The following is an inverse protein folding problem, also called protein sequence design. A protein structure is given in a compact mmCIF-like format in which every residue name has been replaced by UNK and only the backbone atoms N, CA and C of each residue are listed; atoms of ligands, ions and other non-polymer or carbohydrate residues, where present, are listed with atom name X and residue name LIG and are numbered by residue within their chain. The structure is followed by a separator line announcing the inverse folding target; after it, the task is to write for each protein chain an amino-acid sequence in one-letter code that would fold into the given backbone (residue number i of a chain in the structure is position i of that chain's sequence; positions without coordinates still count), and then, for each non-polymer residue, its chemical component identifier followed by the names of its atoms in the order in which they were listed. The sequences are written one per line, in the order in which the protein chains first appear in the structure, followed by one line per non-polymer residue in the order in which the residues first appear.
data_IF_771216829991
#
_entry.id   IF_771216829991
#
_cell.length_a   1.000
_cell.length_b   1.000
_cell.length_c   1.000
_cell.angle_alpha   90.00
_cell.angle_beta   90.00
_cell.angle_gamma   90.00
#
_symmetry.space_group_name_H-M   'P 1'
#
loop_
_entity.id
_entity.type
_entity.pdbx_description
1 polymer ?
#
# COMPACT_ATOMS: atom_id res chain seq x y z
N UNK A 1 -35.60 36.74 35.85
CA UNK A 1 -34.20 35.86 35.84
C UNK A 1 -34.52 34.31 36.63
N UNK A 2 -34.85 33.52 35.96
CA UNK A 2 -34.70 32.07 36.25
C UNK A 2 -33.82 31.20 35.54
N UNK A 3 -32.72 30.51 36.34
CA UNK A 3 -31.97 29.54 35.72
C UNK A 3 -31.71 28.86 36.83
N UNK A 4 -32.24 27.33 37.35
CA UNK A 4 -31.83 26.86 38.05
C UNK A 4 -31.26 25.50 36.71
N UNK A 5 -30.07 24.50 36.63
CA UNK A 5 -30.15 23.63 35.61
C UNK A 5 -30.09 22.33 36.92
N UNK A 6 -31.00 21.37 36.30
CA UNK A 6 -30.63 20.29 36.98
C UNK A 6 -29.13 19.64 36.35
N UNK A 7 -28.79 18.69 37.23
CA UNK A 7 -27.96 17.48 36.63
C UNK A 7 -27.24 16.58 37.49
N UNK A 8 -28.08 15.43 38.17
CA UNK A 8 -27.27 14.63 39.05
C UNK A 8 -26.14 13.62 38.33
N UNK A 9 -25.19 13.50 38.63
CA UNK A 9 -24.49 12.22 38.99
C UNK A 9 -23.20 12.27 40.10
N UNK A 10 -22.95 11.61 41.07
CA UNK A 10 -22.56 11.18 42.08
C UNK A 10 -22.71 9.92 42.20
N UNK A 11 -21.48 8.59 41.70
CA UNK A 11 -21.29 7.56 42.24
C UNK A 11 -20.53 7.64 43.59
N UNK A 12 -21.22 7.11 44.94
CA UNK A 12 -20.34 6.89 46.22
C UNK A 12 -19.71 5.17 45.44
N UNK A 13 -18.73 5.21 46.11
CA UNK A 13 -17.51 4.02 46.67
C UNK A 13 -17.82 3.06 47.59
N UNK A 14 -18.57 1.99 46.94
CA UNK A 14 -18.73 0.84 48.17
C UNK A 14 -17.93 -0.34 47.92
N UNK A 15 -16.75 -0.35 48.00
CA UNK A 15 -16.04 -2.12 47.84
C UNK A 15 -14.67 -1.69 48.03
N UNK A 16 -14.31 -2.14 49.48
CA UNK A 16 -13.10 -2.78 49.96
C UNK A 16 -12.34 -3.68 49.55
N UNK A 17 -11.85 -3.58 48.82
CA UNK A 17 -10.38 -4.65 48.43
C UNK A 17 -9.37 -3.99 47.83
N UNK A 18 -8.57 -3.26 48.78
CA UNK A 18 -7.73 -2.68 48.31
C UNK A 18 -5.98 -3.45 47.83
N UNK A 19 -6.40 -4.19 46.44
CA UNK A 19 -4.94 -4.44 45.89
C UNK A 19 -4.79 -3.33 45.09
N UNK A 20 -4.00 -2.54 45.79
CA UNK A 20 -3.39 -1.32 44.52
C UNK A 20 -2.73 -1.56 43.42
N UNK A 21 -3.53 -1.28 42.34
CA UNK A 21 -3.22 -1.27 40.92
C UNK A 21 -3.18 0.41 41.16
N UNK A 22 -1.64 0.84 40.57
CA UNK A 22 -0.99 2.32 40.77
C UNK A 22 -2.25 2.71 40.07
N UNK A 23 -2.32 3.78 40.21
CA UNK A 23 -3.55 4.57 38.92
C UNK A 23 -2.67 5.35 38.24
N UNK A 24 -2.87 4.76 37.08
CA UNK A 24 -1.94 4.81 35.58
C UNK A 24 -2.88 6.15 35.84
N UNK A 25 -1.81 7.39 35.18
CA UNK A 25 -2.16 8.61 35.34
C UNK A 25 -3.01 8.81 33.75
N UNK A 26 -3.82 9.28 33.25
CA UNK A 26 -4.43 9.23 31.82
C UNK A 26 -3.21 9.63 30.74
N UNK A 27 -2.05 10.08 31.13
CA UNK A 27 -0.94 10.20 30.66
C UNK A 27 -0.37 8.85 30.24
N UNK A 28 -0.05 8.12 31.37
CA UNK A 28 0.56 6.68 30.96
C UNK A 28 -0.50 5.60 30.59
N UNK A 29 -1.97 6.18 30.27
CA UNK A 29 -2.67 5.29 29.46
C UNK A 29 -2.59 5.29 28.44
N UNK A 30 -2.52 6.65 27.70
CA UNK A 30 -2.22 7.72 26.83
C UNK A 30 -0.79 6.84 25.96
N UNK A 31 0.37 6.96 26.62
CA UNK A 31 1.26 6.36 26.57
C UNK A 31 1.76 4.59 26.57
N UNK A 32 0.80 4.45 27.40
CA UNK A 32 0.62 2.45 26.89
C UNK A 32 -0.24 2.06 25.41
N UNK A 33 -0.83 3.13 24.91
CA UNK A 33 -1.89 3.00 23.96
C UNK A 33 -1.17 3.33 22.64
N UNK A 34 -0.15 4.34 22.74
CA UNK A 34 1.08 4.71 21.63
C UNK A 34 2.03 3.71 22.04
N UNK A 35 2.36 3.01 22.61
CA UNK A 35 3.52 1.90 22.96
C UNK A 35 3.11 0.95 21.65
N UNK A 36 2.09 0.99 20.82
CA UNK A 36 1.73 -0.27 20.03
C UNK A 36 1.83 0.49 18.78
N UNK A 37 2.29 1.94 18.32
CA UNK A 37 1.70 2.66 16.86
C UNK A 37 3.10 2.82 16.77
N UNK A 38 3.71 2.32 15.65
CA UNK A 38 4.62 2.90 14.84
C UNK A 38 4.72 4.59 14.24
N UNK A 39 3.65 4.61 14.38
CA UNK A 39 3.73 6.40 14.82
C UNK A 39 3.45 6.94 13.05
N UNK A 40 3.41 5.85 12.04
CA UNK A 40 3.04 6.22 10.69
C UNK A 40 1.34 6.11 10.89
N UNK A 41 1.09 6.64 9.44
CA UNK A 41 -0.51 7.06 8.80
C UNK A 41 -1.18 5.45 8.90
N UNK A 42 -2.26 5.53 9.23
CA UNK A 42 -3.18 4.12 9.41
C UNK A 42 -3.40 4.20 7.68
N UNK A 43 -3.36 3.22 7.18
CA UNK A 43 -3.84 2.71 5.78
C UNK A 43 -5.08 3.10 5.90
N UNK A 44 -5.97 2.77 6.91
CA UNK A 44 -7.45 3.22 6.53
C UNK A 44 -8.06 5.01 6.33
N UNK A 45 -6.92 5.08 6.78
CA UNK A 45 -6.88 6.83 7.11
C UNK A 45 -6.36 7.20 5.40
N UNK A 46 -5.03 6.66 4.80
CA UNK A 46 -4.94 6.84 3.35
C UNK A 46 -6.15 6.34 2.16
N UNK A 47 -6.58 5.70 2.09
CA UNK A 47 -7.65 5.33 1.45
C UNK A 47 -8.82 6.30 1.78
N UNK A 48 -9.10 6.80 3.00
CA UNK A 48 -10.37 7.79 3.33
C UNK A 48 -9.90 8.97 3.02
N UNK A 49 -9.07 9.77 2.83
CA UNK A 49 -8.42 10.78 2.69
C UNK A 49 -8.88 11.52 1.42
N UNK A 50 -9.28 12.68 0.98
CA UNK A 50 -9.48 13.13 0.02
C UNK A 50 -7.93 13.64 -0.72
N UNK A 51 -7.00 13.92 0.02
CA UNK A 51 -5.90 14.28 -0.30
C UNK A 51 -5.12 13.26 -1.05
N UNK A 52 -4.93 12.39 -1.02
CA UNK A 52 -4.51 10.98 -1.44
C UNK A 52 -5.02 10.28 -2.81
N UNK A 53 -6.51 10.54 -2.94
CA UNK A 53 -7.44 10.57 -3.91
C UNK A 53 -6.47 11.27 -4.96
N UNK A 54 -6.71 12.54 -4.63
CA UNK A 54 -6.14 13.68 -5.54
C UNK A 54 -5.25 13.15 -6.35
N UNK A 55 -3.67 13.09 -5.29
CA UNK A 55 -2.44 13.21 -5.64
C UNK A 55 -2.43 11.75 -6.45
N UNK A 56 -3.65 10.68 -6.38
CA UNK A 56 -2.85 8.80 -6.92
C UNK A 56 -4.23 8.80 -7.73
N UNK A 57 -4.77 9.79 -8.48
CA UNK A 57 -6.20 9.43 -9.04
C UNK A 57 -5.68 9.42 -10.44
N UNK A 58 -3.97 9.90 -10.88
CA UNK A 58 -3.96 10.03 -11.99
C UNK A 58 -2.74 9.32 -12.47
N UNK A 59 -1.40 8.90 -11.43
CA UNK A 59 -0.58 8.37 -11.21
C UNK A 59 -0.74 6.89 -11.21
N UNK A 60 -1.98 6.27 -10.31
CA UNK A 60 -2.04 4.86 -10.53
C UNK A 60 -2.56 4.35 -11.79
N UNK A 61 -3.48 4.95 -12.30
CA UNK A 61 -4.21 4.26 -13.53
C UNK A 61 -2.91 4.28 -14.51
N UNK A 62 -2.62 5.31 -15.14
CA UNK A 62 -1.06 5.78 -15.91
C UNK A 62 -0.46 4.47 -15.32
N UNK A 63 0.44 4.33 -14.72
CA UNK A 63 0.79 2.99 -14.35
C UNK A 63 0.36 1.96 -15.17
N UNK A 64 -1.00 1.47 -14.48
CA UNK A 64 -1.55 0.73 -14.46
C UNK A 64 -1.69 0.35 -15.96
N UNK A 65 -1.90 1.79 -16.76
CA UNK A 65 -2.06 1.33 -18.89
C UNK A 65 -0.92 1.71 -19.38
N UNK A 66 0.30 1.55 -18.58
CA UNK A 66 1.58 1.49 -19.20
C UNK A 66 2.09 0.05 -19.23
N UNK A 67 1.59 -0.31 -18.00
CA UNK A 67 2.28 -2.36 -17.85
C UNK A 67 1.14 -2.98 -18.83
N UNK A 68 0.07 -2.80 -18.88
CA UNK A 68 -1.36 -3.03 -20.39
C UNK A 68 -0.96 -2.96 -21.55
N UNK A 69 -0.38 -1.71 -21.90
CA UNK A 69 0.45 -1.44 -23.22
C UNK A 69 1.90 -2.18 -23.54
N UNK A 70 2.23 -3.32 -22.21
CA UNK A 70 3.21 -3.73 -22.81
C UNK A 70 4.47 -3.14 -22.59
N UNK A 71 4.94 -2.03 -21.80
CA UNK A 71 6.08 -1.37 -22.02
C UNK A 71 7.06 -2.64 -21.72
N UNK A 72 6.67 -3.71 -21.15
CA UNK A 72 7.51 -5.00 -21.08
C UNK A 72 7.75 -5.45 -22.50
N UNK A 73 7.08 -5.14 -23.25
CA UNK A 73 7.58 -5.76 -24.85
C UNK A 73 8.87 -5.05 -25.86
N UNK A 74 8.97 -3.75 -24.84
CA UNK A 74 10.27 -2.92 -25.46
C UNK A 74 11.28 -3.23 -24.65
N UNK A 75 11.09 -3.94 -23.69
CA UNK A 75 12.41 -4.53 -23.16
C UNK A 75 12.99 -5.62 -23.42
N UNK A 76 12.26 -6.62 -25.32
CA UNK A 76 12.81 -7.42 -26.24
C UNK A 76 12.63 -8.86 -25.77
N UNK A 77 10.75 -8.89 -24.75
CA UNK A 77 10.59 -9.84 -24.80
C UNK A 77 9.33 -9.84 -26.10
N UNK A 78 9.33 -11.07 -27.07
CA UNK A 78 8.37 -11.06 -28.06
C UNK A 78 6.94 -11.04 -27.74
N UNK A 79 6.08 -10.59 -28.98
CA UNK A 79 4.68 -10.18 -29.02
C UNK A 79 4.30 -11.57 -29.26
N UNK A 80 3.48 -12.10 -28.62
CA UNK A 80 2.66 -13.66 -29.37
C UNK A 80 2.77 -13.77 -30.33
N UNK A 81 2.51 -12.86 -31.67
CA UNK A 81 2.88 -12.90 -32.91
C UNK A 81 4.56 -13.00 -33.36
N UNK A 82 5.21 -12.23 -32.94
CA UNK A 82 6.63 -12.50 -33.03
C UNK A 82 7.47 -13.94 -32.74
N UNK A 83 6.56 -15.25 -31.85
CA UNK A 83 7.37 -15.84 -31.78
C UNK A 83 7.78 -16.78 -32.80
N UNK A 84 7.04 -16.59 -34.27
CA UNK A 84 7.18 -17.57 -35.13
C UNK A 84 6.62 -17.01 -36.30
N UNK A 85 7.86 -17.02 -36.80
CA UNK A 85 7.55 -16.16 -38.28
C UNK A 85 7.02 -17.45 -39.77
N UNK A 86 6.19 -17.12 -40.53
CA UNK A 86 5.84 -17.92 -41.40
C UNK A 86 6.24 -18.62 -42.01
N UNK A 87 7.63 -18.35 -42.26
CA UNK A 87 8.57 -18.52 -43.59
C UNK A 87 9.92 -20.00 -41.99
N UNK A 88 9.67 -19.84 -40.99
CA UNK A 88 10.63 -20.41 -39.68
C UNK A 88 8.94 -21.14 -39.02
N UNK A 89 9.53 -22.37 -38.78
CA UNK A 89 8.91 -23.18 -37.81
C UNK A 89 9.58 -23.69 -36.54
N UNK A 90 10.62 -22.86 -36.14
CA UNK A 90 11.92 -23.47 -35.53
C UNK A 90 12.16 -22.24 -34.36
N UNK A 91 12.51 -22.48 -33.23
CA UNK A 91 12.94 -21.72 -32.01
C UNK A 91 14.60 -20.61 -32.30
N UNK A 92 14.51 -19.31 -32.38
CA UNK A 92 15.89 -18.44 -32.11
C UNK A 92 16.60 -18.63 -31.67
N UNK A 93 17.86 -19.92 -31.69
CA UNK A 93 18.76 -19.45 -30.98
C UNK A 93 20.05 -19.32 -31.50
N UNK A 94 20.52 -18.42 -30.43
CA UNK A 94 21.51 -17.71 -30.49
C UNK A 94 23.07 -18.54 -30.83
N UNK A 95 23.67 -18.76 -31.74
CA UNK A 95 24.76 -20.02 -31.53
C UNK A 95 25.93 -19.52 -31.46
N UNK A 96 26.30 -18.06 -32.14
CA UNK A 96 27.35 -17.34 -32.21
C UNK A 96 28.02 -16.54 -30.80
N UNK A 97 28.78 -16.67 -30.16
CA UNK A 97 29.26 -15.94 -29.43
C UNK A 97 29.82 -14.44 -29.37
N UNK A 98 30.44 -14.31 -30.34
CA UNK A 98 31.20 -12.80 -30.85
C UNK A 98 30.36 -12.00 -31.83
N UNK A 99 28.85 -12.42 -32.10
CA UNK A 99 27.80 -11.29 -32.85
C UNK A 99 26.44 -11.82 -32.82
N UNK A 100 25.80 -11.98 -31.52
CA UNK A 100 25.02 -12.55 -31.20
C UNK A 100 24.24 -11.06 -31.45
N UNK A 101 24.43 -10.28 -31.98
CA UNK A 101 23.40 -8.66 -32.45
C UNK A 101 22.93 -8.85 -33.58
N UNK A 102 24.02 -9.56 -34.57
CA UNK A 102 23.39 -9.72 -36.02
C UNK A 102 23.10 -10.99 -36.18
N UNK A 103 23.33 -11.58 -35.47
CA UNK A 103 22.15 -13.08 -35.39
C UNK A 103 20.32 -13.26 -34.79
N UNK A 104 20.70 -11.45 -33.82
CA UNK A 104 19.01 -11.85 -33.73
C UNK A 104 18.30 -10.59 -34.60
N UNK A 105 19.03 -9.93 -35.39
CA UNK A 105 18.91 -8.94 -36.42
C UNK A 105 18.39 -9.66 -37.39
N UNK A 106 19.04 -10.78 -38.00
CA UNK A 106 18.90 -12.03 -39.04
C UNK A 106 17.88 -12.95 -38.43
N UNK A 107 17.00 -13.15 -37.21
CA UNK A 107 15.97 -13.76 -36.93
C UNK A 107 14.58 -13.25 -37.51
#
# INVERSE_FOLDING_TARGET
MSRVPILSSLPSPLGSNEESIPPFTVHEYVELSMSGSTGERSFADIFTSIRDWVIHSKPIPSLFTQRIKGVSYSFGSPRPNEYSKKSRQGIPLIAGRFAPLAQLDSF
#
